data_IF_568361415948
#
_entry.id   IF_568361415948
#
_cell.length_a   1.000
_cell.length_b   1.000
_cell.length_c   1.000
_cell.angle_alpha   90.00
_cell.angle_beta   90.00
_cell.angle_gamma   90.00
#
_symmetry.space_group_name_H-M   'P 1'
#
loop_
_entity.id
_entity.type
_entity.pdbx_description
1 polymer ?
#
# COMPACT_ATOMS: atom_id res chain seq x y z
N UNK A 1 23.70 12.27 14.43
CA UNK A 1 22.59 11.35 14.76
C UNK A 1 20.82 11.45 13.85
N UNK A 2 20.72 12.68 13.80
CA UNK A 2 19.67 13.10 12.45
C UNK A 2 20.34 12.49 11.36
N UNK A 3 21.01 12.99 11.38
CA UNK A 3 21.06 11.67 9.73
C UNK A 3 21.32 10.06 9.65
N UNK A 4 21.94 9.97 10.76
CA UNK A 4 22.00 8.70 10.22
C UNK A 4 20.60 8.06 11.18
N UNK A 5 19.85 8.36 11.87
CA UNK A 5 18.30 8.08 11.58
C UNK A 5 17.82 8.08 10.22
N UNK A 6 18.06 9.11 9.53
CA UNK A 6 17.37 8.92 8.30
C UNK A 6 18.13 8.13 7.09
N UNK A 7 19.35 7.56 7.45
CA UNK A 7 19.79 6.53 6.25
C UNK A 7 19.06 5.17 6.58
N UNK A 8 18.39 4.86 7.93
CA UNK A 8 17.94 3.77 8.47
C UNK A 8 16.75 3.52 7.62
N UNK A 9 16.02 4.64 7.67
CA UNK A 9 14.57 4.97 6.59
C UNK A 9 14.69 4.58 5.41
N UNK A 10 16.24 5.24 5.09
CA UNK A 10 15.95 5.14 3.20
C UNK A 10 16.79 3.38 3.12
N UNK A 11 17.42 3.05 4.03
CA UNK A 11 17.62 1.85 3.70
C UNK A 11 16.11 0.71 4.33
N UNK A 12 15.55 0.94 4.72
CA UNK A 12 14.51 -0.24 4.99
C UNK A 12 13.15 0.21 3.55
N UNK A 13 12.84 1.27 3.29
CA UNK A 13 12.31 1.92 2.18
C UNK A 13 12.74 1.11 0.61
N UNK A 14 13.87 0.83 0.77
CA UNK A 14 14.74 0.01 -0.57
C UNK A 14 14.65 -1.60 -0.45
N UNK A 15 14.74 -2.20 0.78
CA UNK A 15 14.58 -3.45 1.00
C UNK A 15 13.69 -4.16 0.26
N UNK A 16 14.07 -5.44 -0.17
CA UNK A 16 13.18 -5.88 -0.83
C UNK A 16 12.75 -7.50 -0.54
N UNK A 17 13.64 -7.18 0.95
CA UNK A 17 13.03 -8.98 1.35
C UNK A 17 12.41 -8.72 2.12
N UNK A 18 11.58 -9.98 3.14
CA UNK A 18 10.51 -9.99 4.39
C UNK A 18 11.52 -9.30 5.41
N UNK A 19 10.87 -8.22 6.00
CA UNK A 19 11.25 -7.91 7.58
C UNK A 19 10.71 -7.75 8.79
N UNK A 20 11.06 -8.41 9.49
CA UNK A 20 10.74 -8.69 10.82
C UNK A 20 10.48 -7.63 12.08
N UNK A 21 9.97 -6.78 12.78
CA UNK A 21 10.66 -6.15 13.64
C UNK A 21 9.84 -7.02 15.00
N UNK A 22 10.81 -6.98 15.79
CA UNK A 22 9.80 -7.95 16.89
C UNK A 22 10.41 -6.75 18.32
N UNK A 23 9.37 -6.44 19.25
CA UNK A 23 9.76 -6.13 20.32
C UNK A 23 9.71 -7.17 20.83
N UNK A 24 11.14 -7.19 21.78
CA UNK A 24 10.68 -8.40 22.84
C UNK A 24 10.40 -8.21 24.36
N UNK A 25 9.69 -8.83 25.37
CA UNK A 25 9.93 -8.87 26.77
C UNK A 25 10.45 -7.71 27.36
N UNK A 26 10.18 -7.35 27.85
CA UNK A 26 10.56 -5.94 29.03
C UNK A 26 11.29 -5.02 27.81
N UNK A 27 11.19 -5.41 26.60
CA UNK A 27 12.02 -4.80 25.06
C UNK A 27 10.56 -3.00 25.58
N UNK A 28 11.58 -1.75 25.05
CA UNK A 28 10.77 -0.99 25.03
C UNK A 28 11.14 -0.04 23.50
N UNK A 29 10.03 0.28 23.02
CA UNK A 29 9.81 1.04 21.30
C UNK A 29 9.45 2.12 21.45
N UNK A 30 10.08 3.15 21.71
CA UNK A 30 9.79 4.63 21.84
C UNK A 30 9.80 5.83 21.15
N UNK A 31 9.25 6.80 20.80
CA UNK A 31 9.38 8.60 20.33
C UNK A 31 10.16 7.65 18.65
N UNK A 32 10.80 8.65 18.57
CA UNK A 32 11.75 8.41 17.59
C UNK A 32 12.18 7.36 17.18
N UNK A 33 12.67 6.45 17.96
CA UNK A 33 12.77 4.93 17.37
C UNK A 33 12.08 3.93 16.99
N UNK A 34 10.39 4.39 17.56
CA UNK A 34 9.74 3.64 16.83
C UNK A 34 9.54 4.23 15.23
N UNK A 35 9.39 5.54 15.01
CA UNK A 35 9.24 6.51 13.60
C UNK A 35 10.13 5.52 12.56
N UNK A 36 11.34 5.26 12.84
CA UNK A 36 12.44 4.91 12.05
C UNK A 36 12.33 3.42 11.55
N UNK A 37 11.51 3.05 12.55
CA UNK A 37 11.23 1.29 12.10
C UNK A 37 9.91 0.54 11.74
N UNK A 38 8.78 1.43 11.84
CA UNK A 38 7.70 1.98 11.35
C UNK A 38 7.36 0.91 10.52
N UNK A 39 6.37 -0.31 10.54
CA UNK A 39 6.20 -1.34 9.02
C UNK A 39 5.70 -0.36 8.22
N UNK A 40 4.86 0.54 8.36
CA UNK A 40 4.48 1.66 7.35
C UNK A 40 5.22 2.06 6.25
N UNK A 41 6.91 2.43 6.54
CA UNK A 41 7.89 2.96 5.92
C UNK A 41 7.87 1.75 4.46
N UNK A 42 7.89 -0.03 5.07
CA UNK A 42 7.64 -0.28 3.57
C UNK A 42 6.58 -1.19 3.72
N UNK A 43 5.76 -1.02 3.92
CA UNK A 43 4.12 -1.74 4.16
C UNK A 43 4.32 -3.41 3.64
N UNK A 44 4.95 -3.12 2.29
CA UNK A 44 4.66 -4.38 1.25
C UNK A 44 5.69 -5.52 1.61
N UNK A 45 6.64 -5.14 2.68
CA UNK A 45 7.93 -5.95 3.04
C UNK A 45 7.97 -6.23 4.38
N UNK A 46 7.82 -5.01 5.46
CA UNK A 46 7.82 -4.67 6.44
C UNK A 46 6.56 -4.81 7.34
N UNK A 47 6.66 -5.97 8.72
CA UNK A 47 6.19 -6.51 9.70
C UNK A 47 6.50 -6.54 11.37
N UNK A 48 5.58 -5.57 12.27
CA UNK A 48 6.12 -5.10 12.98
C UNK A 48 5.07 -5.98 14.04
N UNK A 49 6.18 -6.74 15.42
CA UNK A 49 5.24 -7.48 16.31
C UNK A 49 5.74 -7.27 17.70
N UNK A 50 5.00 -7.32 18.45
CA UNK A 50 5.12 -7.35 19.65
C UNK A 50 5.34 -8.43 21.02
N UNK A 51 5.90 -8.13 21.92
CA UNK A 51 5.85 -9.02 23.04
C UNK A 51 4.60 -8.48 24.32
N UNK A 52 3.72 -9.69 24.89
CA UNK A 52 2.95 -9.50 25.49
C UNK A 52 3.63 -8.34 26.54
N UNK A 53 4.45 -8.17 27.26
CA UNK A 53 5.65 -7.80 28.45
C UNK A 53 6.06 -6.29 28.11
N UNK A 54 6.24 -6.34 26.13
CA UNK A 54 6.49 -4.82 26.01
C UNK A 54 6.15 -4.02 25.97
N UNK A 55 6.78 -2.84 25.68
CA UNK A 55 5.51 -0.94 25.91
C UNK A 55 6.63 -0.66 24.92
N UNK A 56 5.37 0.52 24.50
CA UNK A 56 5.64 1.22 22.82
C UNK A 56 4.45 2.18 23.30
N UNK A 57 5.32 3.45 22.79
CA UNK A 57 4.65 5.16 22.94
C UNK A 57 4.84 6.05 22.49
N UNK A 58 4.27 7.50 22.40
CA UNK A 58 5.39 8.75 22.11
C UNK A 58 6.23 8.71 22.63
N UNK A 59 6.26 8.37 24.18
CA UNK A 59 7.33 8.68 25.52
C UNK A 59 7.09 7.77 26.44
N UNK A 60 8.03 8.02 27.05
CA UNK A 60 7.55 7.65 28.61
C UNK A 60 6.54 7.63 29.52
N UNK A 61 6.25 6.82 30.02
CA UNK A 61 5.38 7.00 31.01
C UNK A 61 5.33 8.17 32.21
N UNK A 62 6.84 8.25 32.76
CA UNK A 62 7.06 9.20 33.53
C UNK A 62 6.86 10.50 32.74
N UNK A 63 7.93 10.61 31.42
CA UNK A 63 7.33 11.95 30.81
C UNK A 63 5.81 12.49 30.28
N UNK A 64 4.97 11.45 30.38
CA UNK A 64 3.32 11.29 30.22
C UNK A 64 2.75 12.27 30.72
N UNK A 65 2.93 11.45 32.35
CA UNK A 65 2.88 12.12 33.79
C UNK A 65 3.11 13.65 33.47
N UNK A 66 4.14 14.00 33.56
CA UNK A 66 4.62 15.41 33.59
C UNK A 66 4.21 16.43 32.78
N UNK A 67 3.51 15.76 32.02
CA UNK A 67 3.29 16.99 30.41
C UNK A 67 1.92 16.84 30.53
N UNK A 68 0.73 15.76 30.99
CA UNK A 68 -0.41 15.83 30.78
C UNK A 68 -1.15 15.59 32.38
N UNK A 69 -0.58 14.88 33.15
CA UNK A 69 -1.01 14.52 33.96
C UNK A 69 -0.29 15.47 35.77
N UNK A 70 -0.18 16.64 35.46
CA UNK A 70 0.56 17.56 36.57
C UNK A 70 0.16 17.20 37.91
N UNK A 71 0.79 18.03 38.50
CA UNK A 71 0.71 18.21 40.12
C UNK A 71 -1.04 18.14 40.46
N UNK A 72 -1.57 19.42 39.97
CA UNK A 72 -2.97 20.16 40.01
C UNK A 72 -3.92 18.63 39.68
N UNK A 73 -3.72 18.05 38.68
CA UNK A 73 -4.45 16.88 38.11
C UNK A 73 -4.42 15.88 39.11
N UNK A 74 -3.23 15.47 40.07
CA UNK A 74 -2.80 14.78 40.84
C UNK A 74 -4.11 14.92 42.20
N UNK A 75 -3.55 15.99 42.55
CA UNK A 75 -4.39 16.74 43.82
C UNK A 75 -6.16 16.67 43.67
N UNK A 76 -6.62 17.38 42.56
CA UNK A 76 -8.16 17.16 42.08
C UNK A 76 -7.96 15.00 42.16
N UNK A 77 -7.25 14.13 41.77
CA UNK A 77 -7.74 12.95 41.83
C UNK A 77 -7.49 12.47 43.27
N UNK A 78 -6.41 12.84 44.39
CA UNK A 78 -6.53 12.76 45.42
C UNK A 78 -7.58 13.17 46.19
N UNK A 79 -8.51 14.82 46.00
CA UNK A 79 -9.62 14.94 45.88
C UNK A 79 -11.08 14.00 45.69
N UNK A 80 -10.93 13.42 44.85
CA UNK A 80 -11.73 12.42 43.82
C UNK A 80 -11.89 10.96 45.00
N UNK A 81 -11.09 10.69 45.31
CA UNK A 81 -10.51 9.11 45.79
C UNK A 81 -10.03 9.31 47.37
N UNK A 82 -9.34 10.13 47.74
CA UNK A 82 -8.84 9.51 49.50
C UNK A 82 -9.74 10.03 49.92
N UNK A 83 -10.49 8.96 51.27
CA UNK A 83 -11.03 9.40 52.03
C UNK A 83 -10.96 10.76 52.93
N UNK A 84 -10.09 10.45 53.24
CA UNK A 84 -9.49 11.81 54.70
C UNK A 84 -9.74 13.00 53.99
N UNK A 85 -9.07 13.05 52.67
CA UNK A 85 -9.68 14.37 51.94
C UNK A 85 -10.58 14.41 51.80
N UNK A 86 -11.04 14.24 51.34
CA UNK A 86 -12.35 14.10 51.28
C UNK A 86 -13.36 14.47 52.27
N UNK A 87 -13.21 13.68 53.27
CA UNK A 87 -13.92 13.94 55.34
C UNK A 87 -13.10 15.98 54.87
N UNK A 88 -12.02 16.28 55.02
CA UNK A 88 -11.56 17.57 55.27
C UNK A 88 -11.83 18.56 54.44
N UNK A 89 -12.18 18.49 53.03
CA UNK A 89 -13.27 18.87 52.60
C UNK A 89 -14.61 19.48 52.52
N UNK A 90 -15.17 18.41 53.15
CA UNK A 90 -16.93 18.55 53.81
C UNK A 90 -16.44 19.43 54.94
N UNK A 91 -15.68 19.15 55.82
CA UNK A 91 -15.29 19.55 57.12
C UNK A 91 -15.45 21.31 56.44
N UNK A 92 -14.75 21.49 55.93
CA UNK A 92 -13.96 23.14 55.36
C UNK A 92 -15.36 23.72 54.90
N UNK A 93 -16.18 22.92 53.74
CA UNK A 93 -17.88 23.16 53.12
C UNK A 93 -18.27 23.55 54.62
N UNK A 94 -18.35 22.56 55.12
CA UNK A 94 -19.29 22.92 56.63
C UNK A 94 -19.26 24.28 57.43
N UNK A 95 -17.68 24.44 57.49
CA UNK A 95 -17.49 25.71 58.36
C UNK A 95 -17.52 27.19 57.72
N UNK A 96 -17.78 26.77 55.90
CA UNK A 96 -17.92 27.79 54.83
C UNK A 96 -19.45 28.21 55.11
N UNK A 97 -20.43 27.48 54.97
CA UNK A 97 -22.22 27.07 55.09
C UNK A 97 -21.75 28.11 56.87
N UNK A 98 -20.96 27.97 57.60
CA UNK A 98 -21.57 28.36 58.88
C UNK A 98 -21.00 30.13 59.43
N UNK A 99 -20.55 30.44 58.10
CA UNK A 99 -20.01 31.80 57.90
C UNK A 99 -18.89 31.95 58.68
N UNK A 100 -17.71 31.16 58.52
CA UNK A 100 -16.59 31.39 59.58
C UNK A 100 -15.45 31.81 58.53
N UNK A 101 -14.77 33.54 58.67
CA UNK A 101 -14.04 33.91 57.92
C UNK A 101 -12.63 33.25 57.91
N UNK A 102 -12.22 33.19 56.43
CA UNK A 102 -11.05 32.19 56.08
C UNK A 102 -9.95 32.47 56.75
N UNK A 103 -9.76 33.04 57.58
CA UNK A 103 -8.32 33.31 58.57
C UNK A 103 -8.79 32.70 60.14
N UNK A 104 -9.85 32.22 60.12
CA UNK A 104 -10.19 31.97 61.48
C UNK A 104 -9.02 30.42 62.20
N UNK A 105 -8.93 30.29 63.17
CA UNK A 105 -7.71 29.45 63.45
C UNK A 105 -7.99 28.00 63.21
N UNK A 106 -9.23 27.73 63.30
CA UNK A 106 -9.95 26.27 62.99
C UNK A 106 -10.06 25.53 61.36
N UNK A 107 -10.25 26.94 60.64
CA UNK A 107 -9.80 26.73 59.21
C UNK A 107 -8.50 26.23 58.54
N UNK A 108 -7.57 27.58 59.30
CA UNK A 108 -6.28 27.48 59.52
C UNK A 108 -5.61 26.14 59.24
N UNK A 109 -6.13 25.59 60.95
CA UNK A 109 -6.01 24.39 61.17
C UNK A 109 -6.45 22.92 60.37
N UNK A 110 -7.27 23.01 59.66
CA UNK A 110 -7.84 22.46 58.17
C UNK A 110 -6.90 22.63 57.37
N UNK A 111 -6.73 23.64 57.00
CA UNK A 111 -5.74 24.27 55.66
C UNK A 111 -4.19 23.13 55.97
N UNK A 112 -3.88 23.47 57.02
CA UNK A 112 -2.27 22.69 57.33
C UNK A 112 -2.43 21.18 56.62
N UNK A 113 -3.99 20.64 57.79
CA UNK A 113 -4.28 19.13 57.56
C UNK A 113 -4.13 18.58 56.29
N UNK A 114 -5.01 19.65 55.26
CA UNK A 114 -5.24 19.23 53.69
C UNK A 114 -3.67 19.38 53.32
N UNK A 115 -3.05 20.01 53.47
CA UNK A 115 -1.31 20.47 52.59
C UNK A 115 -0.36 18.99 53.18
N UNK A 116 -0.87 19.07 54.48
CA UNK A 116 0.21 17.89 54.56
C UNK A 116 -0.04 16.39 54.73
N UNK A 117 -1.69 16.39 54.23
CA UNK A 117 -1.92 15.17 53.71
C UNK A 117 -1.67 15.25 52.23
N UNK A 118 -1.80 16.22 51.54
CA UNK A 118 -1.51 16.17 50.15
C UNK A 118 0.09 16.02 49.50
N UNK A 119 0.73 16.27 50.54
CA UNK A 119 2.18 16.17 50.52
C UNK A 119 2.67 14.60 50.68
N UNK A 120 2.44 14.07 51.58
CA UNK A 120 1.97 12.94 52.29
C UNK A 120 1.88 11.92 50.97
N UNK A 121 0.63 12.08 50.13
CA UNK A 121 0.22 11.31 49.11
C UNK A 121 0.88 11.55 47.73
N UNK A 122 1.32 12.38 47.71
CA UNK A 122 1.67 13.49 46.27
C UNK A 122 2.83 11.92 45.59
N UNK A 123 4.13 11.09 46.54
CA UNK A 123 4.79 10.26 45.70
C UNK A 123 4.04 9.11 45.60
N UNK A 124 2.85 8.60 45.92
CA UNK A 124 2.05 7.49 46.04
C UNK A 124 1.35 7.73 44.65
N UNK A 125 1.00 8.74 44.82
CA UNK A 125 -0.55 9.28 43.35
C UNK A 125 0.52 9.31 42.15
N UNK A 126 1.66 9.54 42.17
CA UNK A 126 2.66 10.02 40.98
C UNK A 126 2.88 8.72 40.75
N UNK A 127 3.70 7.70 41.27
CA UNK A 127 3.57 6.15 40.99
C UNK A 127 2.03 5.12 40.39
N UNK A 128 0.76 5.92 41.24
CA UNK A 128 -0.41 5.45 40.82
C UNK A 128 -0.39 6.11 38.98
N UNK A 129 0.16 7.61 38.76
CA UNK A 129 -0.02 7.94 37.61
C UNK A 129 0.56 7.58 36.99
N UNK A 130 1.86 6.82 36.82
CA UNK A 130 2.60 6.86 35.63
C UNK A 130 2.49 5.05 35.71
N UNK A 131 1.73 4.60 36.09
CA UNK A 131 1.05 3.26 36.09
C UNK A 131 0.14 2.71 35.04
N UNK A 132 -0.95 4.11 35.78
CA UNK A 132 -1.88 4.78 34.92
C UNK A 132 -1.77 5.05 33.29
N UNK A 133 -0.55 5.88 33.07
CA UNK A 133 0.26 5.87 31.65
C UNK A 133 0.89 4.95 30.79
N UNK A 134 1.22 4.01 31.79
CA UNK A 134 2.03 2.47 31.64
C UNK A 134 1.01 1.55 31.12
N UNK A 135 -0.26 1.96 31.32
CA UNK A 135 -1.12 0.77 31.00
C UNK A 135 -1.62 0.96 29.64
N UNK A 136 -1.52 2.60 29.05
CA UNK A 136 -1.77 2.73 27.42
C UNK A 136 -0.59 2.68 26.67
N UNK A 137 0.21 2.03 26.87
CA UNK A 137 1.71 1.91 26.34
C UNK A 137 2.10 0.24 25.96
N UNK A 138 0.49 -0.64 26.34
CA UNK A 138 0.63 -2.39 26.56
C UNK A 138 0.53 -2.97 24.81
N UNK A 139 1.32 -3.81 24.60
CA UNK A 139 1.18 -4.38 23.38
C UNK A 139 -0.06 -4.97 22.93
N UNK A 140 -1.09 -5.07 23.89
CA UNK A 140 -2.94 -5.40 23.21
C UNK A 140 -3.51 -3.88 22.66
N UNK A 141 -3.27 -2.32 23.00
CA UNK A 141 -3.17 -1.44 22.52
C UNK A 141 -2.79 -1.14 21.45
N UNK A 142 -1.78 -1.70 20.88
CA UNK A 142 -0.52 -1.23 19.91
C UNK A 142 -1.45 -2.12 18.64
N UNK A 143 -1.66 -3.27 18.89
CA UNK A 143 -2.45 -4.20 18.25
C UNK A 143 -4.00 -3.82 17.88
N UNK A 144 -4.72 -3.26 18.97
CA UNK A 144 -6.37 -2.68 18.71
C UNK A 144 -5.91 -1.02 18.10
N UNK A 145 -4.99 -0.99 17.47
CA UNK A 145 -4.59 0.33 16.90
C UNK A 145 -3.91 0.38 15.80
N UNK A 146 -3.93 -1.21 15.49
CA UNK A 146 -3.02 -1.61 14.30
C UNK A 146 -1.76 -0.64 14.01
N UNK A 147 -1.00 -0.63 15.41
CA UNK A 147 0.15 -0.46 15.16
C UNK A 147 1.22 -2.14 14.66
N UNK A 148 1.13 -3.06 15.47
CA UNK A 148 1.69 -3.92 15.37
C UNK A 148 1.17 -5.15 14.49
N UNK A 149 1.85 -5.97 13.29
CA UNK A 149 0.52 -6.85 13.24
C UNK A 149 -0.27 -7.94 13.63
N UNK A 150 0.79 -8.63 15.06
CA UNK A 150 0.23 -9.27 16.09
C UNK A 150 0.83 -8.94 17.78
N UNK A 151 0.25 -9.84 18.56
CA UNK A 151 1.28 -9.64 19.95
C UNK A 151 1.73 -11.46 19.81
N UNK A 152 2.67 -11.48 20.06
CA UNK A 152 3.30 -12.71 19.82
C UNK A 152 4.38 -13.20 20.92
N UNK A 153 4.03 -13.67 22.26
CA UNK A 153 4.96 -14.40 23.40
C UNK A 153 5.80 -14.83 22.76
N UNK A 154 7.31 -14.59 23.73
CA UNK A 154 8.79 -14.92 23.65
C UNK A 154 9.09 -16.49 23.92
N UNK A 155 8.27 -16.93 24.37
CA UNK A 155 8.07 -18.44 24.18
C UNK A 155 7.84 -19.67 23.54
N UNK A 156 6.70 -18.66 22.06
CA UNK A 156 6.25 -19.16 21.26
C UNK A 156 6.92 -18.46 19.87
N UNK A 157 7.71 -17.59 19.99
CA UNK A 157 7.98 -16.61 19.15
C UNK A 157 8.52 -17.30 17.80
N UNK A 158 9.67 -18.37 18.33
CA UNK A 158 10.49 -19.48 17.52
C UNK A 158 9.44 -19.94 16.39
N UNK A 159 8.53 -20.87 17.03
CA UNK A 159 7.93 -21.36 16.00
C UNK A 159 7.13 -20.42 15.26
N UNK A 160 6.47 -19.54 15.72
CA UNK A 160 5.27 -18.63 15.23
C UNK A 160 6.49 -17.86 13.88
N UNK A 161 7.91 -17.48 14.11
CA UNK A 161 8.13 -16.67 13.31
C UNK A 161 8.92 -17.99 12.18
N UNK A 162 8.95 -18.62 12.38
CA UNK A 162 9.55 -19.80 10.99
C UNK A 162 8.24 -19.99 10.49
N UNK A 163 7.15 -20.31 10.95
CA UNK A 163 6.23 -20.35 9.65
C UNK A 163 5.39 -19.26 9.04
N UNK A 164 5.90 -17.59 9.93
CA UNK A 164 5.46 -16.41 9.08
C UNK A 164 6.55 -15.98 8.45
N UNK A 165 8.17 -16.69 8.42
CA UNK A 165 8.53 -16.17 7.81
C UNK A 165 9.15 -16.96 6.51
N UNK A 166 8.63 -18.56 6.36
CA UNK A 166 8.15 -19.58 5.71
C UNK A 166 6.76 -18.75 4.50
N UNK A 167 5.73 -18.45 5.39
CA UNK A 167 4.80 -18.02 4.37
C UNK A 167 5.03 -16.80 3.51
N UNK A 168 5.61 -16.12 4.14
CA UNK A 168 6.33 -14.53 3.41
C UNK A 168 6.99 -15.05 2.44
N UNK A 169 8.02 -15.50 2.64
CA UNK A 169 8.99 -16.25 1.70
C UNK A 169 8.64 -16.82 -0.03
N UNK A 170 7.46 -17.40 0.60
CA UNK A 170 6.55 -18.29 -0.58
C UNK A 170 5.42 -17.18 -0.89
N UNK A 171 4.76 -16.13 -0.31
CA UNK A 171 3.71 -15.49 -1.00
C UNK A 171 4.92 -14.19 -1.93
N UNK A 172 5.97 -13.66 -0.95
CA UNK A 172 6.75 -12.65 -2.21
C UNK A 172 7.13 -12.87 -3.34
N UNK A 173 7.63 -14.67 -3.40
CA UNK A 173 8.52 -15.58 -4.68
C UNK A 173 6.83 -15.75 -6.09
N UNK A 174 5.85 -15.89 -5.12
CA UNK A 174 4.92 -15.59 -5.82
C UNK A 174 4.13 -14.75 -6.28
N UNK A 175 4.13 -13.60 -5.98
CA UNK A 175 4.15 -11.92 -6.07
C UNK A 175 4.22 -11.71 -7.43
N UNK A 176 6.20 -12.12 -6.97
CA UNK A 176 7.12 -11.42 -8.23
C UNK A 176 6.82 -12.59 -9.31
N UNK A 177 6.30 -13.84 -9.39
CA UNK A 177 6.22 -14.71 -10.84
C UNK A 177 4.82 -14.50 -11.29
N UNK A 178 3.88 -13.61 -10.65
CA UNK A 178 2.64 -13.12 -11.11
C UNK A 178 3.25 -11.45 -11.85
N UNK A 179 3.85 -11.06 -10.86
CA UNK A 179 4.14 -9.35 -11.62
C UNK A 179 5.06 -9.69 -12.87
N UNK A 180 5.81 -10.66 -13.17
CA UNK A 180 6.88 -11.51 -13.82
C UNK A 180 5.44 -11.90 -15.27
N UNK A 181 4.69 -12.85 -14.94
CA UNK A 181 3.32 -13.35 -15.98
C UNK A 181 2.68 -12.08 -16.46
N UNK A 182 2.12 -11.30 -15.65
CA UNK A 182 1.44 -10.12 -16.17
C UNK A 182 2.12 -8.83 -15.76
N UNK A 183 3.11 -7.89 -16.08
CA UNK A 183 3.38 -6.87 -15.66
C UNK A 183 2.43 -5.46 -15.43
N UNK A 184 1.61 -5.75 -16.07
CA UNK A 184 0.38 -4.58 -15.43
C UNK A 184 -0.21 -4.54 -13.98
N UNK A 185 0.07 -5.77 -13.29
CA UNK A 185 -0.07 -6.39 -11.95
C UNK A 185 0.61 -5.65 -10.92
N UNK A 186 -0.18 -5.09 -9.83
CA UNK A 186 0.84 -4.00 -8.73
C UNK A 186 1.47 -5.82 -7.54
N UNK A 187 2.04 -5.35 -6.86
CA UNK A 187 2.71 -6.50 -5.99
C UNK A 187 1.12 -6.53 -4.95
N UNK A 188 0.54 -5.41 -4.62
CA UNK A 188 -0.85 -5.64 -3.67
C UNK A 188 -1.75 -6.58 -4.53
N UNK A 189 -1.90 -6.24 -5.47
CA UNK A 189 -3.09 -7.11 -6.67
C UNK A 189 -2.34 -8.75 -6.96
N UNK A 190 -1.13 -8.93 -7.21
CA UNK A 190 -0.30 -10.23 -7.06
C UNK A 190 -1.20 -10.79 -5.83
N UNK A 191 -0.77 -10.52 -4.77
CA UNK A 191 -0.91 -10.69 -3.48
C UNK A 191 -2.77 -11.23 -3.16
N UNK A 192 -3.35 -10.45 -3.62
CA UNK A 192 -4.89 -10.90 -3.39
C UNK A 192 -5.64 -11.96 -4.25
N UNK A 193 -4.33 -11.78 -5.31
CA UNK A 193 -4.85 -13.08 -6.50
C UNK A 193 -4.17 -14.70 -5.68
N UNK A 194 -3.17 -14.48 -5.44
CA UNK A 194 -3.01 -15.51 -4.33
C UNK A 194 -3.51 -15.73 -3.37
N UNK A 195 -4.66 -14.93 -2.39
CA UNK A 195 -5.20 -15.45 -1.64
C UNK A 195 -6.82 -15.87 -2.13
N UNK A 196 -7.21 -15.49 -3.07
CA UNK A 196 -8.39 -15.74 -3.91
C UNK A 196 -7.96 -17.15 -4.82
N UNK A 197 -6.66 -17.37 -4.98
CA UNK A 197 -6.17 -18.46 -5.16
C UNK A 197 -6.22 -19.85 -3.95
N UNK A 198 -6.06 -19.41 -2.97
CA UNK A 198 -6.57 -19.78 -1.63
C UNK A 198 -7.51 -20.84 -0.96
N UNK A 199 -8.47 -19.23 -1.20
CA UNK A 199 -9.88 -19.53 -0.95
C UNK A 199 -10.87 -20.41 -1.73
N UNK A 200 -9.97 -20.19 -3.10
CA UNK A 200 -11.00 -21.23 -4.06
C UNK A 200 -10.52 -22.43 -4.32
N UNK A 201 -8.98 -22.94 -3.58
CA UNK A 201 -9.03 -24.56 -3.04
C UNK A 201 -9.67 -24.90 -1.81
N UNK A 202 -10.06 -24.26 -1.21
CA UNK A 202 -10.89 -24.61 0.45
C UNK A 202 -9.77 -24.23 1.53
N UNK A 203 -8.47 -23.65 1.50
CA UNK A 203 -7.93 -23.32 2.31
C UNK A 203 -8.15 -21.61 3.42
N UNK A 204 -7.66 -21.71 4.28
CA UNK A 204 -7.60 -20.44 4.72
C UNK A 204 -5.95 -19.40 5.15
N UNK A 205 -6.56 -18.91 4.60
CA UNK A 205 -5.42 -17.61 4.07
C UNK A 205 -4.66 -17.02 5.47
N UNK A 206 -5.09 -17.24 6.71
CA UNK A 206 -4.83 -16.27 7.80
C UNK A 206 -4.00 -17.54 8.55
N UNK A 207 -3.88 -18.92 8.47
CA UNK A 207 -3.25 -19.59 9.01
C UNK A 207 -1.74 -19.69 8.07
N UNK A 208 -0.83 -19.20 9.29
CA UNK A 208 0.62 -19.34 8.49
C UNK A 208 1.05 -21.08 8.33
N UNK A 209 1.05 -22.02 8.70
CA UNK A 209 1.12 -23.12 8.48
C UNK A 209 0.03 -23.62 7.77
N UNK A 210 -1.40 -23.64 7.80
CA UNK A 210 -1.80 -24.33 6.59
C UNK A 210 -1.50 -24.00 5.51
N UNK A 211 -1.25 -22.38 4.83
CA UNK A 211 -0.81 -21.77 3.90
C UNK A 211 0.71 -22.27 3.36
N UNK A 212 1.54 -22.29 4.17
CA UNK A 212 3.03 -23.02 3.85
C UNK A 212 2.52 -24.28 3.43
N UNK A 213 1.84 -25.62 4.12
CA UNK A 213 1.53 -26.35 3.58
C UNK A 213 0.73 -26.84 2.33
N UNK A 214 -0.41 -25.49 1.98
CA UNK A 214 -1.13 -25.73 0.92
C UNK A 214 0.07 -25.14 -0.23
N UNK A 215 0.89 -24.16 -0.20
CA UNK A 215 1.83 -24.09 -1.37
C UNK A 215 2.33 -24.88 -1.44
N UNK A 216 3.41 -25.94 -0.82
CA UNK A 216 4.27 -26.64 -1.14
C UNK A 216 3.57 -27.96 -1.77
N UNK A 217 2.44 -28.04 -1.76
CA UNK A 217 1.89 -29.32 -2.56
C UNK A 217 1.20 -29.05 -3.73
N UNK A 218 1.39 -27.45 -3.54
CA UNK A 218 0.23 -27.09 -4.80
C UNK A 218 1.23 -25.98 -6.08
N UNK A 219 1.95 -27.04 -6.39
CA UNK A 219 3.43 -26.17 -7.15
C UNK A 219 2.48 -26.30 -8.76
N UNK A 220 2.24 -27.52 -8.92
CA UNK A 220 1.38 -27.72 -10.29
C UNK A 220 0.37 -26.87 -10.39
N UNK A 221 -0.50 -26.85 -9.72
CA UNK A 221 -1.06 -25.77 -9.79
C UNK A 221 -1.09 -24.37 -9.73
N UNK A 222 -0.19 -23.82 -9.19
CA UNK A 222 0.27 -22.92 -9.34
C UNK A 222 0.99 -22.44 -10.94
N UNK A 223 1.66 -22.81 -10.74
CA UNK A 223 2.70 -22.94 -12.51
C UNK A 223 1.24 -22.93 -13.97
N UNK A 224 0.15 -23.69 -13.55
CA UNK A 224 -1.08 -24.01 -14.57
C UNK A 224 -1.88 -22.64 -14.90
N UNK A 225 -1.87 -21.95 -13.74
CA UNK A 225 -2.48 -20.72 -13.41
C UNK A 225 -1.94 -19.58 -13.68
N UNK A 226 -0.30 -19.49 -13.51
CA UNK A 226 0.93 -18.65 -13.57
C UNK A 226 0.92 -18.73 -15.10
N UNK A 227 0.66 -19.37 -16.35
CA UNK A 227 1.26 -20.09 -17.74
C UNK A 227 0.06 -19.63 -18.10
N UNK A 228 -1.37 -19.87 -17.70
CA UNK A 228 -2.97 -18.92 -18.15
C UNK A 228 -3.27 -17.62 -18.19
N UNK A 229 -2.33 -16.90 -16.88
CA UNK A 229 -2.21 -15.50 -16.47
C UNK A 229 -1.42 -14.83 -17.92
N UNK A 230 -0.08 -15.43 -18.01
CA UNK A 230 1.10 -15.04 -19.09
C UNK A 230 0.27 -15.16 -20.35
N UNK A 231 -0.54 -16.60 -20.67
CA UNK A 231 -1.13 -16.47 -21.94
C UNK A 231 -2.14 -15.41 -22.30
N UNK A 232 -3.15 -14.88 -21.18
CA UNK A 232 -3.81 -13.91 -21.35
C UNK A 232 -3.14 -12.53 -21.22
N UNK A 233 -2.45 -12.08 -20.71
CA UNK A 233 -1.22 -11.25 -21.01
C UNK A 233 -1.32 -10.87 -22.79
N UNK A 234 -0.34 -12.08 -22.94
CA UNK A 234 -0.28 -11.86 -24.33
C UNK A 234 -1.08 -11.83 -25.33
N UNK A 235 -2.16 -12.24 -25.10
CA UNK A 235 -3.51 -12.16 -26.04
C UNK A 235 -3.73 -10.75 -25.87
N UNK A 236 -3.86 -10.02 -25.23
CA UNK A 236 -4.53 -8.62 -24.95
C UNK A 236 -3.52 -7.99 -25.57
N UNK A 237 -2.21 -7.87 -25.47
CA UNK A 237 -1.10 -7.38 -25.97
C UNK A 237 -1.02 -7.24 -27.24
N UNK A 238 -1.27 -8.78 -27.76
CA UNK A 238 -1.95 -8.80 -29.36
C UNK A 238 -2.81 -8.76 -30.02
N UNK A 239 -3.84 -8.33 -29.52
CA UNK A 239 -5.35 -7.74 -29.69
C UNK A 239 -5.19 -6.29 -29.86
N UNK A 240 -4.25 -5.57 -28.28
CA UNK A 240 -3.80 -4.03 -28.76
C UNK A 240 -3.10 -3.84 -30.19
N UNK A 241 -1.56 -4.62 -30.23
CA UNK A 241 -1.36 -4.66 -31.37
C UNK A 241 -1.88 -4.46 -32.78
N UNK A 242 -2.66 -5.63 -33.01
CA UNK A 242 -3.73 -5.69 -34.20
C UNK A 242 -4.40 -4.66 -34.39
N UNK A 243 -4.79 -4.10 -33.18
CA UNK A 243 -6.10 -3.09 -33.58
C UNK A 243 -5.19 -1.83 -33.59
N UNK A 244 -4.01 -1.26 -33.08
CA UNK A 244 -3.15 0.09 -33.29
C UNK A 244 -2.47 -0.44 -35.01
N UNK A 245 -2.02 -1.59 -35.35
CA UNK A 245 -1.12 -1.71 -36.44
C UNK A 245 -1.84 -2.96 -36.98
N UNK A 246 -3.15 -3.04 -37.85
CA UNK A 246 -3.70 -4.05 -38.52
C UNK A 246 -2.94 -4.60 -39.70
N UNK A 247 -2.32 -3.69 -40.59
CA UNK A 247 -1.32 -4.04 -42.00
C UNK A 247 0.12 -4.85 -41.29
N UNK A 248 0.77 -4.51 -40.49
CA UNK A 248 1.49 -5.22 -39.86
C UNK A 248 1.38 -6.57 -39.30
N UNK A 249 -0.17 -6.54 -38.29
CA UNK A 249 -0.47 -7.56 -38.14
C UNK A 249 -0.55 -8.75 -39.26
N UNK A 250 -1.58 -8.56 -40.23
CA UNK A 250 -1.91 -9.70 -41.47
C UNK A 250 -0.31 -9.95 -42.40
N UNK A 251 0.74 -8.67 -41.90
CA UNK A 251 2.34 -9.40 -42.86
C UNK A 251 2.58 -10.67 -41.84
N UNK A 252 2.77 -10.12 -40.15
CA UNK A 252 3.07 -11.42 -39.60
C UNK A 252 2.11 -12.60 -39.79
N UNK A 253 0.82 -12.67 -40.02
CA UNK A 253 -0.32 -13.63 -40.61
C UNK A 253 0.51 -14.36 -41.63
N UNK A 254 0.38 -13.74 -42.44
CA UNK A 254 1.68 -14.07 -44.19
C UNK A 254 2.49 -15.12 -43.82
N UNK A 255 3.45 -14.41 -42.42
CA UNK A 255 4.82 -15.30 -42.42
C UNK A 255 4.56 -16.43 -41.69
N UNK A 256 3.72 -16.54 -40.37
CA UNK A 256 3.41 -17.70 -39.39
C UNK A 256 2.38 -18.81 -40.12
N UNK A 257 1.51 -18.36 -40.98
CA UNK A 257 0.28 -19.58 -42.22
C UNK A 257 0.28 -18.90 -43.26
N UNK A 258 0.66 -19.15 -44.71
CA UNK A 258 0.53 -18.51 -45.48
C UNK A 258 -0.38 -19.10 -46.15
N UNK A 259 -0.76 -20.06 -45.90
CA UNK A 259 -2.49 -20.88 -46.14
C UNK A 259 -3.27 -20.62 -45.08
N UNK A 260 -3.31 -19.69 -44.13
CA UNK A 260 -4.35 -19.19 -43.42
C UNK A 260 -4.61 -17.15 -43.76
N UNK A 261 -3.45 -17.61 -44.29
CA UNK A 261 -3.47 -15.73 -44.78
C UNK A 261 -4.00 -15.43 -46.03
N UNK A 262 -3.92 -16.08 -47.01
CA UNK A 262 -4.73 -16.54 -48.36
C UNK A 262 -6.01 -16.74 -47.96
N UNK A 263 -6.33 -17.56 -47.37
CA UNK A 263 -8.09 -18.00 -46.77
C UNK A 263 -8.43 -16.76 -45.97
N UNK A 264 -7.68 -15.51 -46.01
CA UNK A 264 -8.42 -14.13 -45.05
C UNK A 264 -8.48 -13.18 -45.89
N UNK A 265 -7.54 -13.02 -47.21
CA UNK A 265 -7.00 -12.63 -48.16
C UNK A 265 -8.66 -12.59 -48.89
N UNK A 266 -8.68 -13.75 -49.79
CA UNK A 266 -9.65 -14.49 -50.75
C UNK A 266 -10.99 -13.77 -49.92
N UNK A 267 -11.69 -13.87 -48.66
CA UNK A 267 -12.90 -13.59 -47.65
C UNK A 267 -13.02 -11.92 -47.49
N UNK A 268 -12.17 -11.59 -47.73
CA UNK A 268 -11.70 -9.94 -47.63
C UNK A 268 -12.14 -9.54 -49.27
N UNK A 269 -11.54 -10.29 -50.01
CA UNK A 269 -11.54 -9.98 -51.36
C UNK A 269 -13.02 -9.97 -51.95
N UNK A 270 -13.37 -11.01 -51.76
CA UNK A 270 -15.13 -11.13 -51.54
C UNK A 270 -16.02 -10.16 -51.23
N UNK A 271 -15.33 -9.38 -49.79
CA UNK A 271 -16.61 -8.99 -48.77
C UNK A 271 -16.27 -7.22 -49.57
N UNK A 272 -15.24 -6.79 -50.43
CA UNK A 272 -15.38 -5.79 -51.07
C UNK A 272 -15.94 -5.81 -52.20
N UNK A 273 -15.38 -6.73 -53.21
CA UNK A 273 -16.54 -7.20 -53.91
C UNK A 273 -18.34 -7.24 -53.88
N UNK A 274 -18.62 -7.02 -52.60
CA UNK A 274 -20.43 -6.91 -52.51
C UNK A 274 -20.38 -5.79 -51.79
N UNK A 275 -19.33 -4.84 -51.08
CA UNK A 275 -19.54 -3.76 -50.84
C UNK A 275 -18.91 -1.84 -52.02
N UNK A 276 -18.33 -2.74 -53.11
CA UNK A 276 -17.90 -1.79 -54.07
C UNK A 276 -18.98 -1.45 -55.04
N UNK A 277 -20.49 -1.91 -55.04
CA UNK A 277 -21.05 -1.82 -55.78
C UNK A 277 -22.22 -1.02 -55.75
N UNK A 278 -22.15 0.22 -55.04
CA UNK A 278 -22.98 1.91 -54.98
C UNK A 278 -22.83 3.01 -54.59
N UNK A 279 -22.30 3.40 -53.68
CA UNK A 279 -21.98 4.51 -53.23
C UNK A 279 -20.72 5.43 -53.68
N UNK A 280 -19.49 4.71 -53.57
CA UNK A 280 -18.03 5.65 -53.64
C UNK A 280 -17.83 6.09 -54.74
N UNK A 281 -18.01 5.56 -56.25
CA UNK A 281 -17.09 5.62 -57.60
C UNK A 281 -18.03 6.47 -57.86
N UNK A 282 -19.21 6.95 -57.90
CA UNK A 282 -19.81 8.29 -58.01
C UNK A 282 -19.13 9.47 -57.74
N UNK A 283 -19.06 9.20 -57.05
CA UNK A 283 -17.61 10.55 -56.24
C UNK A 283 -16.48 10.68 -56.35
N UNK A 284 -15.87 9.92 -56.53
CA UNK A 284 -14.63 10.00 -57.26
C UNK A 284 -14.56 10.42 -58.97
N UNK A 285 -15.65 9.93 -59.87
CA UNK A 285 -15.98 10.45 -61.27
C UNK A 285 -16.23 12.32 -60.97
N UNK A 286 -17.04 12.44 -60.16
CA UNK A 286 -17.33 13.77 -60.11
C UNK A 286 -15.99 14.94 -59.27
N UNK A 287 -15.10 13.97 -58.43
CA UNK A 287 -13.99 14.70 -58.38
C UNK A 287 -12.71 14.65 -59.64
N UNK A 288 -13.11 13.41 -60.57
CA UNK A 288 -11.83 13.48 -61.67
C UNK A 288 -12.39 14.66 -62.96
N UNK A 289 -13.61 14.96 -62.84
CA UNK A 289 -14.07 16.08 -63.78
C UNK A 289 -13.30 18.01 -63.76
N UNK A 290 -13.62 17.90 -62.09
CA UNK A 290 -12.86 18.80 -61.63
C UNK A 290 -11.38 19.54 -61.72
N UNK A 291 -10.56 18.23 -62.17
CA UNK A 291 -8.95 18.25 -61.63
C UNK A 291 -8.15 18.23 -62.72
N UNK A 292 -8.46 18.02 -64.09
CA UNK A 292 -8.33 17.87 -65.49
C UNK A 292 -7.58 19.71 -65.81
N UNK A 293 -6.18 19.36 -66.34
CA UNK A 293 -5.27 21.13 -66.06
C UNK A 293 -5.78 20.62 -67.86
N UNK A 294 -5.70 21.71 -68.81
CA UNK A 294 -6.20 22.29 -69.66
C UNK A 294 -4.89 21.60 -70.62
N UNK A 295 -4.88 21.20 -71.97
CA UNK A 295 -4.21 20.69 -73.02
C UNK A 295 -3.15 21.72 -73.27
N UNK A 296 -1.76 22.13 -73.56
CA UNK A 296 -0.97 23.22 -73.73
C UNK A 296 -1.15 23.28 -75.47
N UNK A 297 -1.59 24.49 -75.96
CA UNK A 297 -1.38 25.05 -77.24
C UNK A 297 -0.14 25.53 -77.46
N UNK A 298 0.49 25.50 -78.80
CA UNK A 298 1.30 26.13 -79.52
C UNK A 298 2.07 27.60 -79.24
N UNK A 299 3.37 27.16 -79.59
CA UNK A 299 4.07 28.20 -79.93
C UNK A 299 5.53 28.89 -79.90
N UNK A 300 6.45 28.77 -80.60
CA UNK A 300 7.72 29.69 -81.32
C UNK A 300 8.68 29.81 -80.64
N UNK A 301 10.50 29.59 -81.01
CA UNK A 301 11.37 30.51 -81.31
C UNK A 301 12.30 29.57 -81.76
N UNK A 302 12.79 29.38 -82.57
CA UNK A 302 13.51 29.85 -83.49
C UNK A 302 15.46 29.10 -83.91
N UNK A 303 15.66 29.54 -84.88
CA UNK A 303 15.97 29.16 -86.29
C UNK A 303 17.14 28.50 -86.75
N UNK A 304 17.24 27.23 -87.61
CA UNK A 304 18.46 27.51 -88.23
C UNK A 304 18.09 27.02 -89.80
N UNK A 305 18.67 27.18 -90.83
CA UNK A 305 18.78 27.03 -92.76
C UNK A 305 18.94 25.76 -92.89
N UNK A 306 18.06 25.43 -93.80
CA UNK A 306 18.57 24.23 -94.98
C UNK A 306 17.48 23.54 -95.80
N UNK A 307 17.49 24.21 -96.51
CA UNK A 307 16.40 24.05 -97.77
C UNK A 307 17.08 23.68 -98.74
N UNK A 308 16.90 22.89 -100.27
CA UNK A 308 16.11 21.81 -100.52
C UNK A 308 16.53 20.23 -101.25
N UNK A 309 15.31 19.12 -101.01
CA UNK A 309 14.93 19.01 -102.00
C UNK A 309 14.89 17.26 -101.86
N UNK A 310 12.96 16.87 -102.35
CA UNK A 310 12.63 15.85 -103.19
C UNK A 310 13.48 14.28 -103.23
N UNK A 311 11.90 13.37 -103.84
CA UNK A 311 11.73 12.36 -104.03
C UNK A 311 12.30 11.44 -103.24
N UNK A 312 10.90 10.30 -103.20
CA UNK A 312 10.44 8.90 -102.97
C UNK A 312 11.38 7.95 -102.64
N UNK A 313 11.12 7.17 -101.54
CA UNK A 313 10.40 5.89 -102.23
C UNK A 313 10.20 5.34 -100.69
#
# INVERSE_FOLDING_TARGET
ILKFGAYIVDALVDYKQPCFVYIPPKGELRGGSWVVVDSRLNAEHMEMYADTESRGGVMEPSGTVEIKFRDKMLIETMRRLDRVTKQLEKEDAKLASEGLPIDAPRRQEIKEKKEKRIQDLLPVYKQVAIHFADMHDTATRMKKRDAVHDVVMWEKSRNYFYWRLRRQLILFNLRKEITIADPTLSLIQAQNLVFKWAEEAGHNVDGNYQFVQWACHSISFFASKLAALHAAHQMRNLHGFAHDNPTAFLEILRRLDPNLYHRLEFVSAVSEQTQSSSSTQRSMAALSLITKPNAPGDNTGEPADGLPASHLI
#
